data_IF_555348524869
#
_entry.id   IF_555348524869
#
_cell.length_a   1.000
_cell.length_b   1.000
_cell.length_c   1.000
_cell.angle_alpha   90.00
_cell.angle_beta   90.00
_cell.angle_gamma   90.00
#
_symmetry.space_group_name_H-M   'P 1'
#
loop_
_entity.id
_entity.type
_entity.pdbx_description
1 polymer ?
#
# COMPACT_ATOMS: atom_id res chain seq x y z
N UNK A 1 -1.60 -27.58 27.33
CA UNK A 1 -2.63 -27.65 28.22
C UNK A 1 -2.58 -26.94 29.71
N UNK A 2 -3.78 -26.43 30.05
CA UNK A 2 -3.98 -26.51 31.53
C UNK A 2 -4.93 -27.15 31.82
N UNK A 3 -4.77 -28.08 32.91
CA UNK A 3 -5.67 -29.03 33.46
C UNK A 3 -6.16 -28.80 34.65
N UNK A 4 -6.04 -27.22 34.76
CA UNK A 4 -6.82 -26.79 36.05
C UNK A 4 -8.28 -26.11 35.14
N UNK A 5 -8.22 -25.36 33.94
CA UNK A 5 -9.58 -25.48 33.73
C UNK A 5 -10.32 -26.42 32.69
N UNK A 6 -11.98 -26.46 33.23
CA UNK A 6 -12.82 -27.44 32.58
C UNK A 6 -12.99 -27.06 31.27
N UNK A 7 -12.80 -28.64 30.53
CA UNK A 7 -12.76 -28.36 28.92
C UNK A 7 -14.09 -28.32 28.50
N UNK A 8 -15.21 -28.32 29.25
CA UNK A 8 -16.86 -28.26 28.47
C UNK A 8 -17.25 -26.19 28.84
N UNK A 9 -16.35 -25.81 29.60
CA UNK A 9 -16.82 -24.34 29.85
C UNK A 9 -16.04 -23.78 28.93
N UNK A 10 -14.26 -23.87 29.06
CA UNK A 10 -13.69 -22.91 28.14
C UNK A 10 -11.98 -23.70 27.61
N UNK A 11 -12.48 -24.62 26.72
CA UNK A 11 -11.48 -25.88 26.04
C UNK A 11 -10.65 -24.76 25.43
N UNK A 12 -10.43 -23.32 24.88
CA UNK A 12 -9.02 -22.81 24.62
C UNK A 12 -8.43 -22.74 25.92
N UNK A 13 -8.96 -22.27 26.89
CA UNK A 13 -7.45 -22.20 28.26
C UNK A 13 -7.34 -23.64 28.61
N UNK A 14 -8.21 -24.59 28.40
CA UNK A 14 -7.94 -25.81 28.95
C UNK A 14 -6.73 -26.38 27.95
N UNK A 15 -7.10 -26.34 26.62
CA UNK A 15 -6.07 -26.49 25.71
C UNK A 15 -4.45 -25.54 25.51
N UNK A 16 -4.82 -24.29 25.66
CA UNK A 16 -3.60 -23.35 25.27
C UNK A 16 -3.25 -22.62 26.87
N UNK A 17 -3.81 -22.69 28.42
CA UNK A 17 -3.68 -22.06 29.33
C UNK A 17 -2.14 -22.02 29.75
N UNK A 18 -1.86 -23.32 29.70
CA UNK A 18 0.20 -23.55 30.15
C UNK A 18 0.78 -23.15 28.91
N UNK A 19 0.76 -22.71 27.75
CA UNK A 19 1.34 -22.20 26.46
C UNK A 19 0.97 -20.46 26.70
N UNK A 20 -0.20 -20.03 27.15
CA UNK A 20 -0.06 -18.58 27.22
C UNK A 20 0.41 -18.33 28.43
N UNK A 21 0.60 -19.07 29.45
CA UNK A 21 1.57 -18.62 30.73
C UNK A 21 2.83 -18.24 30.69
N UNK A 22 3.14 -18.76 29.55
CA UNK A 22 4.97 -19.35 29.24
C UNK A 22 5.26 -18.38 28.11
N UNK A 23 4.49 -17.90 27.21
CA UNK A 23 5.03 -17.23 26.31
C UNK A 23 4.54 -15.49 26.10
N UNK A 24 5.45 -14.79 25.98
CA UNK A 24 5.23 -13.36 25.36
C UNK A 24 5.49 -13.20 24.17
N UNK A 25 4.50 -12.57 23.45
CA UNK A 25 4.71 -11.84 22.35
C UNK A 25 5.93 -10.87 22.29
N UNK A 26 6.35 -11.59 21.48
CA UNK A 26 8.09 -11.20 20.97
C UNK A 26 7.52 -9.55 20.56
N UNK A 27 8.44 -8.61 20.50
CA UNK A 27 8.71 -7.11 20.16
C UNK A 27 8.23 -6.93 18.90
N UNK A 28 8.85 -7.96 17.89
CA UNK A 28 8.79 -7.60 16.67
C UNK A 28 7.66 -8.61 16.11
N UNK A 29 6.58 -9.07 16.87
CA UNK A 29 5.84 -9.36 16.36
C UNK A 29 4.48 -9.04 16.96
N UNK A 30 3.12 -8.94 16.11
CA UNK A 30 1.72 -7.97 16.33
C UNK A 30 1.32 -9.39 16.88
N UNK A 31 1.12 -10.94 17.14
CA UNK A 31 0.58 -11.65 17.23
C UNK A 31 1.80 -12.93 17.25
N UNK A 32 1.45 -13.85 18.42
CA UNK A 32 2.43 -14.78 18.49
C UNK A 32 1.66 -16.27 19.09
N UNK A 33 1.84 -17.24 18.09
CA UNK A 33 1.36 -18.52 18.36
C UNK A 33 1.88 -19.57 17.83
N UNK A 34 2.21 -20.97 17.81
CA UNK A 34 2.34 -22.22 17.03
C UNK A 34 2.74 -22.10 15.42
N UNK A 35 1.76 -21.07 15.18
CA UNK A 35 2.06 -21.25 13.71
C UNK A 35 3.40 -19.84 12.90
N UNK A 36 3.42 -19.07 14.58
CA UNK A 36 4.52 -17.53 14.58
C UNK A 36 5.75 -18.85 14.49
N UNK A 37 5.67 -19.35 15.81
CA UNK A 37 6.73 -20.20 16.26
C UNK A 37 7.30 -21.03 14.54
N UNK A 38 6.54 -21.59 14.56
CA UNK A 38 7.05 -22.73 13.09
C UNK A 38 7.38 -21.96 11.77
N UNK A 39 7.12 -20.62 11.81
CA UNK A 39 7.21 -19.70 10.75
C UNK A 39 8.79 -19.02 10.88
N UNK A 40 8.94 -18.61 12.53
CA UNK A 40 10.21 -18.40 12.70
C UNK A 40 11.06 -19.89 12.89
N UNK A 41 10.94 -20.55 12.87
CA UNK A 41 12.07 -22.00 12.62
C UNK A 41 12.34 -22.29 11.44
N UNK A 42 11.08 -21.96 10.31
CA UNK A 42 11.23 -22.11 8.74
C UNK A 42 12.40 -21.26 8.44
N UNK A 43 12.30 -19.90 8.86
CA UNK A 43 12.77 -18.77 8.58
C UNK A 43 14.34 -19.02 8.82
N UNK A 44 14.97 -19.68 10.01
CA UNK A 44 15.96 -20.63 10.18
C UNK A 44 16.39 -20.97 8.39
N UNK A 45 15.90 -22.11 8.59
CA UNK A 45 16.02 -23.04 7.52
C UNK A 45 16.14 -22.38 5.82
N UNK A 46 15.42 -21.30 5.64
CA UNK A 46 15.64 -20.54 4.63
C UNK A 46 16.76 -19.65 4.96
N UNK A 47 17.10 -19.14 6.08
CA UNK A 47 18.55 -18.58 6.28
C UNK A 47 19.66 -19.40 6.21
N UNK A 48 19.79 -20.17 6.18
CA UNK A 48 20.80 -21.38 6.21
C UNK A 48 20.89 -21.83 5.08
N UNK A 49 19.85 -22.15 3.77
CA UNK A 49 20.06 -22.77 2.61
C UNK A 49 19.91 -21.22 1.50
N UNK A 50 19.81 -19.90 2.58
CA UNK A 50 20.43 -18.63 1.28
C UNK A 50 21.39 -18.42 1.75
N UNK A 51 22.37 -18.18 2.57
CA UNK A 51 23.29 -17.87 3.17
C UNK A 51 24.91 -18.18 2.61
N UNK A 52 24.80 -19.79 2.11
CA UNK A 52 25.79 -20.46 1.65
C UNK A 52 25.73 -20.60 0.03
N UNK A 53 26.94 -20.34 -0.82
CA UNK A 53 26.93 -20.58 -2.06
C UNK A 53 27.86 -21.59 -2.44
N UNK A 54 27.11 -22.42 -3.43
CA UNK A 54 27.39 -23.82 -3.95
C UNK A 54 27.57 -23.49 -5.33
N UNK A 55 29.23 -24.22 -5.97
CA UNK A 55 29.43 -24.05 -6.99
C UNK A 55 28.11 -25.20 -8.29
N UNK A 56 28.08 -25.77 -7.72
CA UNK A 56 26.62 -26.72 -8.27
C UNK A 56 25.24 -25.87 -8.42
N UNK A 57 25.33 -25.00 -7.71
CA UNK A 57 23.74 -23.70 -7.73
C UNK A 57 23.53 -24.05 -9.54
N UNK A 58 22.00 -24.18 -9.71
CA UNK A 58 21.34 -23.60 -10.87
C UNK A 58 21.01 -22.35 -10.77
N UNK A 59 21.08 -21.72 -11.86
CA UNK A 59 21.01 -20.26 -11.90
C UNK A 59 19.68 -19.54 -11.06
N UNK A 60 19.00 -20.36 -10.87
CA UNK A 60 17.42 -19.80 -10.46
C UNK A 60 17.62 -19.78 -8.67
N UNK A 61 18.25 -20.32 -8.33
CA UNK A 61 18.93 -20.81 -7.20
C UNK A 61 19.92 -19.71 -6.89
N UNK A 62 20.85 -19.19 -7.76
CA UNK A 62 22.06 -18.49 -7.62
C UNK A 62 21.37 -16.76 -7.56
N UNK A 63 20.28 -16.72 -8.28
CA UNK A 63 19.68 -15.72 -8.56
C UNK A 63 19.20 -15.54 -6.79
N UNK A 64 18.27 -16.06 -6.72
CA UNK A 64 17.95 -16.35 -4.75
C UNK A 64 18.96 -16.29 -3.86
N UNK A 65 19.82 -16.57 -3.88
CA UNK A 65 21.33 -16.28 -2.74
C UNK A 65 21.66 -14.39 -3.17
N UNK A 66 21.68 -14.45 -4.88
CA UNK A 66 22.28 -12.85 -4.83
C UNK A 66 21.27 -11.96 -4.19
N UNK A 67 19.72 -12.14 -3.94
CA UNK A 67 18.91 -11.08 -3.82
C UNK A 67 18.76 -11.35 -2.47
N UNK A 68 19.04 -12.26 -2.00
CA UNK A 68 19.19 -12.38 -0.35
C UNK A 68 20.48 -11.63 0.49
N UNK A 69 21.62 -11.90 -0.38
CA UNK A 69 23.03 -10.92 -0.19
C UNK A 69 22.46 -9.90 -0.21
N UNK A 70 21.60 -9.19 -1.37
CA UNK A 70 21.66 -7.64 -1.46
C UNK A 70 20.33 -7.61 -0.66
N UNK A 71 19.77 -7.77 0.02
CA UNK A 71 18.86 -7.64 1.41
C UNK A 71 19.55 -7.38 2.51
N UNK A 72 20.79 -8.43 2.74
CA UNK A 72 21.41 -8.66 4.37
C UNK A 72 22.24 -7.39 4.06
N UNK A 73 22.82 -6.67 3.16
CA UNK A 73 23.90 -6.09 2.94
C UNK A 73 23.47 -4.57 3.61
N UNK A 74 23.30 -4.49 5.16
CA UNK A 74 22.77 -2.76 5.20
C UNK A 74 23.65 -1.80 5.22
N UNK A 75 25.33 -1.97 5.12
CA UNK A 75 26.35 -0.84 4.22
C UNK A 75 25.93 -0.20 3.31
N UNK A 76 25.87 -1.71 2.14
CA UNK A 76 25.36 -1.43 1.09
C UNK A 76 23.90 -0.38 0.88
N UNK A 77 23.13 -0.65 1.57
CA UNK A 77 22.14 0.13 1.58
C UNK A 77 21.92 1.45 2.48
N UNK A 78 22.84 1.47 3.40
CA UNK A 78 22.96 2.71 3.93
C UNK A 78 23.80 3.98 3.38
N UNK A 79 24.97 3.78 2.30
CA UNK A 79 25.66 4.24 1.75
C UNK A 79 25.09 4.30 0.67
N UNK A 80 23.77 4.38 0.16
CA UNK A 80 23.26 5.42 -1.16
C UNK A 80 22.30 6.02 -0.28
N UNK A 81 21.57 5.74 0.56
CA UNK A 81 20.95 7.26 1.34
C UNK A 81 19.40 6.52 0.36
N UNK A 82 18.62 7.83 0.39
CA UNK A 82 17.49 7.71 -0.47
C UNK A 82 17.42 8.04 -2.20
N UNK A 83 19.29 7.89 -2.39
CA UNK A 83 19.13 7.89 -3.47
C UNK A 83 18.61 6.80 -5.02
N UNK A 84 18.51 6.24 -4.38
CA UNK A 84 17.32 4.95 -5.66
C UNK A 84 15.99 6.24 -5.71
N UNK A 85 15.72 5.92 -4.77
CA UNK A 85 14.25 6.84 -4.46
C UNK A 85 13.87 7.96 -5.56
N UNK A 86 15.03 8.90 -5.00
CA UNK A 86 15.27 10.21 -5.71
C UNK A 86 15.31 10.39 -7.67
N UNK A 87 15.85 8.95 -7.91
CA UNK A 87 16.31 8.83 -9.10
C UNK A 87 15.20 8.13 -9.93
N UNK A 88 13.84 7.50 -9.37
CA UNK A 88 12.57 6.85 -9.73
C UNK A 88 11.66 7.58 -8.97
N UNK A 89 11.66 8.88 -8.68
CA UNK A 89 10.82 9.71 -8.43
C UNK A 89 9.91 10.38 -10.14
N UNK A 90 11.26 11.05 -10.67
CA UNK A 90 10.43 11.44 -12.06
C UNK A 90 9.78 10.84 -12.96
N UNK A 91 10.14 9.77 -12.78
CA UNK A 91 9.75 8.13 -13.78
C UNK A 91 7.85 8.47 -13.54
N UNK A 92 7.59 8.71 -12.58
CA UNK A 92 5.68 9.07 -12.07
C UNK A 92 6.00 10.28 -11.87
N UNK A 93 5.98 11.23 -12.36
CA UNK A 93 5.53 12.66 -12.25
C UNK A 93 6.04 13.08 -10.35
N UNK A 94 7.19 13.14 -10.20
CA UNK A 94 7.78 12.82 -8.47
C UNK A 94 6.89 12.96 -7.49
N UNK A 95 6.70 13.92 -6.32
CA UNK A 95 6.24 13.71 -5.43
C UNK A 95 5.67 15.32 -5.24
N UNK A 96 4.72 16.08 -5.24
CA UNK A 96 4.61 17.40 -5.26
C UNK A 96 5.08 18.14 -3.94
N UNK A 97 4.63 17.71 -3.01
CA UNK A 97 4.85 17.98 -1.34
C UNK A 97 6.61 18.08 -1.66
N UNK A 98 7.42 17.16 -1.95
CA UNK A 98 8.18 16.98 -2.02
C UNK A 98 9.28 17.77 -3.45
N UNK A 99 8.62 18.43 -4.01
CA UNK A 99 9.17 19.09 -5.74
C UNK A 99 8.75 20.56 -5.82
N UNK A 100 9.69 21.40 -5.55
CA UNK A 100 9.50 23.16 -5.83
C UNK A 100 8.59 23.20 -7.27
N UNK A 101 8.01 23.62 -7.43
CA UNK A 101 7.44 24.29 -8.49
C UNK A 101 6.84 23.20 -9.81
N UNK A 102 5.91 21.86 -8.78
CA UNK A 102 5.87 21.20 -9.61
C UNK A 102 4.43 21.34 -10.84
N UNK A 103 3.80 22.49 -10.26
CA UNK A 103 3.03 22.61 -11.25
C UNK A 103 3.38 22.61 -13.17
N UNK A 104 4.48 23.38 -13.12
CA UNK A 104 5.69 24.12 -13.61
C UNK A 104 6.26 22.36 -14.74
N UNK A 105 6.93 21.75 -13.85
CA UNK A 105 7.88 20.82 -14.17
C UNK A 105 6.50 19.61 -14.89
N UNK A 106 5.73 19.20 -13.62
CA UNK A 106 5.12 18.04 -14.26
C UNK A 106 3.91 18.19 -14.53
N UNK A 107 2.90 19.29 -14.06
CA UNK A 107 1.33 19.60 -14.08
C UNK A 107 1.01 19.69 -15.55
N UNK A 108 2.05 20.08 -16.72
CA UNK A 108 1.26 20.33 -17.97
C UNK A 108 1.15 19.37 -18.75
N UNK A 109 1.92 18.03 -18.49
CA UNK A 109 2.52 16.95 -19.10
C UNK A 109 1.47 15.67 -18.11
N UNK A 110 0.81 16.50 -17.10
CA UNK A 110 0.28 15.31 -15.93
C UNK A 110 -1.31 15.02 -16.70
N UNK A 111 -1.33 13.67 -17.19
CA UNK A 111 -2.57 13.27 -16.74
C UNK A 111 -2.89 12.02 -16.04
N UNK A 112 -3.96 11.97 -15.59
CA UNK A 112 -4.64 10.77 -14.88
C UNK A 112 -4.30 9.18 -14.90
N UNK A 113 -4.41 9.38 -16.53
CA UNK A 113 -4.63 7.61 -16.76
C UNK A 113 -3.33 7.56 -17.02
N UNK A 114 -2.16 8.14 -17.54
CA UNK A 114 -0.84 7.87 -17.69
C UNK A 114 -0.22 7.80 -16.40
N UNK A 115 -0.66 8.60 -15.31
CA UNK A 115 0.05 8.54 -13.76
C UNK A 115 -0.28 7.11 -13.15
N UNK A 116 -1.75 6.87 -13.04
CA UNK A 116 -2.17 5.57 -12.89
C UNK A 116 -1.85 4.17 -13.28
N UNK A 117 -1.52 4.22 -14.91
CA UNK A 117 -1.39 3.50 -15.49
C UNK A 117 0.31 3.36 -15.49
N UNK A 118 1.06 3.99 -14.91
CA UNK A 118 2.52 4.06 -15.22
C UNK A 118 2.94 3.16 -13.89
N UNK A 119 2.12 3.65 -12.67
CA UNK A 119 2.27 3.13 -11.24
C UNK A 119 2.07 1.66 -11.21
N UNK A 120 0.82 1.39 -12.18
CA UNK A 120 0.42 -0.03 -12.04
C UNK A 120 0.97 -0.79 -12.83
N UNK A 121 1.80 -0.66 -14.41
CA UNK A 121 2.05 -1.33 -15.05
C UNK A 121 3.67 -1.75 -14.72
N UNK A 122 4.33 -0.87 -14.54
CA UNK A 122 5.51 -0.44 -14.35
C UNK A 122 6.01 -0.88 -12.22
N UNK A 123 5.12 -0.88 -11.76
CA UNK A 123 5.37 -1.15 -10.13
C UNK A 123 4.75 -1.53 -9.23
N UNK A 124 3.56 -2.79 -10.00
CA UNK A 124 2.69 -3.24 -9.66
C UNK A 124 1.73 -2.44 -8.31
N UNK A 125 1.74 -1.36 -8.56
CA UNK A 125 1.15 -0.55 -7.86
C UNK A 125 -0.52 0.23 -7.92
N UNK A 126 -1.51 -0.10 -7.63
CA UNK A 126 -2.70 0.02 -7.89
C UNK A 126 -3.46 1.16 -6.62
N UNK A 127 -3.49 2.24 -7.76
CA UNK A 127 -3.94 3.49 -6.61
C UNK A 127 -4.94 3.93 -7.23
N UNK A 128 -6.28 4.26 -6.63
CA UNK A 128 -7.82 4.77 -7.02
C UNK A 128 -8.94 4.23 -7.49
N UNK A 129 -7.65 3.72 -8.83
CA UNK A 129 -8.43 2.42 -9.25
C UNK A 129 -7.44 1.36 -9.40
N UNK A 130 -8.17 -0.06 -8.67
CA UNK A 130 -7.11 -1.30 -9.22
C UNK A 130 -7.55 -1.99 -10.36
N UNK A 131 -6.84 -1.73 -11.16
CA UNK A 131 -7.01 -2.47 -12.77
C UNK A 131 -5.74 -3.69 -12.44
N UNK A 132 -6.16 -4.70 -12.93
CA UNK A 132 -5.43 -6.09 -12.96
C UNK A 132 -5.79 -7.00 -14.21
N UNK A 133 -5.22 -7.87 -14.79
CA UNK A 133 -5.73 -9.25 -15.29
C UNK A 133 -5.82 -10.89 -14.21
N UNK A 134 -6.95 -11.21 -14.45
CA UNK A 134 -6.74 -12.14 -13.80
C UNK A 134 -7.80 -13.15 -14.32
N UNK A 135 -7.95 -14.57 -13.80
CA UNK A 135 -8.91 -15.42 -14.28
C UNK A 135 -10.31 -14.94 -14.47
N UNK A 136 -10.79 -15.57 -15.56
CA UNK A 136 -12.59 -15.32 -15.87
C UNK A 136 -13.55 -16.31 -14.84
N UNK A 137 -14.07 -15.54 -13.50
CA UNK A 137 -14.69 -16.64 -13.03
C UNK A 137 -15.74 -17.37 -13.40
N UNK A 138 -16.23 -16.77 -14.66
CA UNK A 138 -17.39 -17.62 -15.49
C UNK A 138 -16.77 -18.59 -16.31
N UNK A 139 -15.23 -18.11 -17.16
CA UNK A 139 -14.43 -18.88 -17.23
C UNK A 139 -13.34 -19.16 -17.16
N UNK A 140 -12.67 -19.76 -16.44
CA UNK A 140 -11.89 -20.44 -16.02
C UNK A 140 -10.56 -20.96 -16.55
N UNK A 141 -11.03 -21.19 -18.15
CA UNK A 141 -9.74 -21.36 -18.80
C UNK A 141 -9.30 -20.08 -19.71
N UNK A 142 -9.52 -18.68 -19.25
CA UNK A 142 -9.32 -17.47 -20.10
C UNK A 142 -8.79 -16.91 -18.73
N UNK A 143 -8.08 -15.34 -19.27
CA UNK A 143 -8.07 -13.93 -18.34
C UNK A 143 -8.76 -12.98 -19.33
N UNK A 144 -9.47 -12.31 -18.06
CA UNK A 144 -10.20 -10.83 -18.66
C UNK A 144 -9.77 -10.08 -17.55
N UNK A 145 -9.58 -8.89 -18.29
CA UNK A 145 -9.57 -7.53 -17.29
C UNK A 145 -10.37 -7.41 -16.11
N UNK A 146 -9.88 -7.07 -15.04
CA UNK A 146 -10.40 -6.47 -13.74
C UNK A 146 -10.71 -5.09 -13.45
N UNK A 147 -11.74 -4.24 -13.09
CA UNK A 147 -11.38 -2.96 -12.31
C UNK A 147 -12.21 -3.86 -10.79
N UNK A 148 -11.53 -2.69 -9.83
CA UNK A 148 -11.77 -2.74 -8.37
C UNK A 148 -11.50 -1.68 -7.69
N UNK A 149 -12.44 -1.54 -6.79
CA UNK A 149 -11.66 -0.58 -5.81
C UNK A 149 -10.20 -0.79 -5.28
N UNK A 150 -9.44 0.40 -5.04
CA UNK A 150 -7.80 0.18 -4.64
C UNK A 150 -8.27 -0.36 -2.78
N UNK A 151 -6.51 -0.98 -2.50
CA UNK A 151 -6.41 -0.83 -1.52
C UNK A 151 -5.91 0.13 -1.03
N UNK A 152 -6.61 0.64 0.31
CA UNK A 152 -6.13 1.63 1.32
C UNK A 152 -5.01 1.84 1.90
N UNK A 153 -4.38 2.91 2.61
CA UNK A 153 -3.13 3.21 3.23
C UNK A 153 -3.18 2.75 4.60
N UNK A 154 -4.14 2.76 5.32
CA UNK A 154 -4.61 2.13 6.90
C UNK A 154 -5.04 0.69 6.34
N UNK A 155 -5.31 -0.52 7.33
CA UNK A 155 -5.38 -1.75 7.35
C UNK A 155 -7.19 -1.96 6.56
N UNK A 156 -7.96 -0.96 7.24
CA UNK A 156 -9.04 -0.95 6.45
C UNK A 156 -9.68 0.36 6.45
N UNK A 157 -11.18 0.57 5.97
CA UNK A 157 -11.83 1.68 5.59
C UNK A 157 -12.26 2.39 7.00
N UNK A 158 -12.76 1.49 8.06
CA UNK A 158 -12.53 1.96 9.37
C UNK A 158 -12.18 2.77 10.28
N UNK A 159 -10.60 2.19 9.98
CA UNK A 159 -9.47 3.49 10.45
C UNK A 159 -9.77 4.48 10.42
N UNK A 160 -10.30 4.79 9.00
CA UNK A 160 -11.08 6.39 8.66
C UNK A 160 -11.47 6.95 9.26
N UNK A 161 -12.41 6.73 10.23
CA UNK A 161 -13.19 7.36 11.83
C UNK A 161 -12.46 8.01 12.02
N UNK A 162 -10.62 8.20 12.49
CA UNK A 162 -9.64 8.48 13.39
C UNK A 162 -10.54 9.10 14.47
N UNK A 163 -11.11 8.41 15.12
CA UNK A 163 -11.44 8.43 16.47
C UNK A 163 -11.11 6.85 17.66
N UNK A 164 -11.58 7.47 18.73
CA UNK A 164 -11.85 6.03 19.39
C UNK A 164 -9.91 5.73 19.18
N UNK A 165 -10.31 4.28 19.39
CA UNK A 165 -9.10 3.12 19.14
C UNK A 165 -7.97 3.11 17.78
N UNK A 166 -8.66 4.36 16.69
CA UNK A 166 -8.13 4.56 15.36
C UNK A 166 -7.49 6.09 15.66
N UNK A 167 -7.59 5.93 16.52
CA UNK A 167 -6.77 7.96 16.64
C UNK A 167 -5.40 7.92 16.42
N UNK A 168 -4.75 7.08 16.98
CA UNK A 168 -3.50 7.18 17.07
C UNK A 168 -3.19 6.51 15.40
N UNK A 169 -3.45 5.78 14.69
CA UNK A 169 -3.27 5.14 13.82
C UNK A 169 -3.53 6.09 12.91
N UNK A 170 -4.24 7.52 12.92
CA UNK A 170 -4.31 8.23 12.00
C UNK A 170 -3.09 9.14 12.00
N UNK A 171 -3.15 9.13 13.25
CA UNK A 171 -2.16 10.69 13.50
C UNK A 171 -0.44 10.00 13.50
N UNK A 172 -0.21 9.09 13.29
CA UNK A 172 0.99 8.08 13.24
C UNK A 172 1.31 7.59 12.12
N UNK A 173 0.03 7.66 11.14
CA UNK A 173 0.17 8.00 9.25
C UNK A 173 0.32 9.07 8.98
N UNK A 174 -0.13 9.93 8.95
CA UNK A 174 -0.07 11.39 8.34
C UNK A 174 1.08 11.66 9.06
N UNK A 175 1.99 11.74 10.21
CA UNK A 175 3.17 11.99 10.90
C UNK A 175 3.78 11.09 9.78
N UNK A 176 3.61 9.85 9.71
CA UNK A 176 5.18 9.12 9.10
C UNK A 176 4.79 9.77 7.13
N UNK A 177 3.79 10.22 6.91
CA UNK A 177 3.86 11.07 5.59
C UNK A 177 4.63 12.52 5.57
N UNK A 178 4.41 13.06 6.45
CA UNK A 178 5.18 14.56 6.83
C UNK A 178 6.72 14.18 7.29
N UNK A 179 7.46 12.98 7.93
CA UNK A 179 8.52 12.65 8.36
C UNK A 179 9.50 11.89 6.68
N UNK A 180 8.69 10.98 5.74
CA UNK A 180 8.85 11.03 4.36
C UNK A 180 9.64 12.20 3.72
N UNK A 181 8.59 12.92 3.32
CA UNK A 181 8.40 14.51 2.68
C UNK A 181 9.70 15.26 3.10
N UNK A 182 9.81 15.23 4.65
CA UNK A 182 10.62 16.04 5.17
C UNK A 182 12.39 15.45 4.94
N UNK A 183 12.10 14.14 5.27
CA UNK A 183 13.59 13.23 4.26
C UNK A 183 13.94 13.86 2.98
N UNK A 184 12.92 13.50 1.89
CA UNK A 184 13.10 13.92 0.58
C UNK A 184 13.77 15.12 0.02
N UNK A 185 13.24 16.19 1.34
CA UNK A 185 13.49 17.40 0.90
C UNK A 185 14.76 17.54 1.53
N UNK A 186 14.97 17.64 2.37
CA UNK A 186 16.29 17.52 3.02
C UNK A 186 17.19 16.87 1.37
N UNK A 187 17.37 15.66 1.66
CA UNK A 187 18.31 14.89 0.71
C UNK A 187 18.08 15.65 -0.92
N UNK A 188 16.82 16.47 -1.16
CA UNK A 188 17.11 17.25 -2.47
C UNK A 188 17.71 18.60 -1.91
N UNK A 189 18.49 19.13 -0.88
CA UNK A 189 18.75 20.12 -0.79
C UNK A 189 17.16 21.42 -0.34
N UNK A 190 15.87 21.21 -0.70
CA UNK A 190 14.99 22.18 -0.20
C UNK A 190 14.79 22.49 0.14
N UNK A 191 13.98 23.74 1.17
CA UNK A 191 13.22 24.43 2.36
C UNK A 191 12.39 23.43 2.59
N UNK A 192 12.44 22.72 4.18
CA UNK A 192 11.65 22.61 5.01
C UNK A 192 10.67 23.70 5.82
N UNK A 193 9.25 23.60 5.27
CA UNK A 193 8.20 24.37 5.88
C UNK A 193 7.24 22.97 6.66
N UNK A 194 7.48 23.20 7.90
CA UNK A 194 6.53 22.08 8.66
C UNK A 194 5.17 22.41 8.74
N UNK A 195 4.48 23.24 8.41
CA UNK A 195 3.54 23.89 8.38
C UNK A 195 2.66 23.25 7.35
N UNK A 196 3.77 23.60 5.70
CA UNK A 196 3.41 23.59 4.44
C UNK A 196 2.95 21.91 4.56
N UNK A 197 4.24 20.77 5.02
CA UNK A 197 4.20 19.47 4.71
C UNK A 197 2.91 19.14 5.46
N UNK A 198 2.64 19.50 6.36
CA UNK A 198 1.55 19.11 7.49
C UNK A 198 0.38 19.46 6.47
N UNK A 199 0.06 20.74 6.24
CA UNK A 199 -1.39 21.21 5.14
C UNK A 199 -1.82 20.48 3.99
N UNK A 200 -0.23 19.90 3.49
CA UNK A 200 -0.51 19.00 2.12
C UNK A 200 -0.63 17.66 2.53
N UNK A 201 -0.31 17.06 3.92
CA UNK A 201 -0.27 15.76 3.97
C UNK A 201 -1.75 15.26 4.79
N UNK A 202 -2.02 16.39 5.60
CA UNK A 202 -3.88 16.39 5.73
C UNK A 202 -4.31 16.60 4.67
N UNK A 203 -4.56 17.42 3.23
CA UNK A 203 -5.20 17.13 2.89
C UNK A 203 -5.42 15.53 2.15
N UNK A 204 -4.27 15.04 1.64
CA UNK A 204 -4.03 13.84 1.39
C UNK A 204 -4.91 12.44 2.53
N UNK A 205 -5.10 13.10 3.70
CA UNK A 205 -5.40 12.22 4.27
C UNK A 205 -7.17 12.50 4.56
N UNK A 206 -7.86 13.84 3.89
CA UNK A 206 -9.08 13.98 3.97
C UNK A 206 -9.47 13.33 2.51
N UNK A 207 -8.56 13.45 1.19
CA UNK A 207 -8.97 12.58 0.39
C UNK A 207 -8.88 11.29 0.62
N UNK A 208 -7.70 10.53 1.18
CA UNK A 208 -8.00 8.97 0.98
C UNK A 208 -8.89 8.70 2.24
N UNK A 209 -9.34 9.99 2.95
CA UNK A 209 -11.10 9.06 3.84
C UNK A 209 -12.33 9.63 2.97
N UNK A 210 -12.14 10.31 2.06
CA UNK A 210 -13.22 10.31 0.98
C UNK A 210 -13.56 8.85 -0.04
N UNK A 211 -12.46 8.53 -0.22
CA UNK A 211 -12.11 6.88 -0.73
C UNK A 211 -12.85 5.87 -0.07
N UNK A 212 -12.08 5.94 1.23
CA UNK A 212 -12.02 4.84 2.02
C UNK A 212 -13.73 4.88 2.31
N UNK A 213 -14.42 5.68 2.25
CA UNK A 213 -16.25 5.80 2.65
C UNK A 213 -16.50 5.37 1.16
N UNK A 214 -16.09 5.82 0.25
CA UNK A 214 -16.92 5.17 -0.91
C UNK A 214 -16.71 3.79 -0.73
N UNK A 215 -15.66 3.50 -0.86
CA UNK A 215 -15.32 2.08 -0.74
C UNK A 215 -16.30 0.84 -0.17
N UNK A 216 -17.01 -0.05 -1.12
CA UNK A 216 -17.77 -0.88 -0.27
C UNK A 216 -17.33 -2.01 0.86
N UNK A 217 -18.20 -2.43 1.32
CA UNK A 217 -17.62 -3.02 2.88
C UNK A 217 -17.23 -4.18 2.30
N UNK A 218 -16.54 -5.29 3.20
CA UNK A 218 -16.13 -6.80 2.93
C UNK A 218 -17.08 -7.29 3.45
N UNK A 219 -18.15 -7.35 4.42
CA UNK A 219 -19.37 -8.10 4.03
C UNK A 219 -20.51 -7.53 2.44
N UNK A 220 -20.49 -6.71 2.07
CA UNK A 220 -21.36 -6.69 0.74
C UNK A 220 -20.73 -6.97 -0.23
N UNK A 221 -19.19 -7.81 -0.17
CA UNK A 221 -18.55 -7.96 -1.22
C UNK A 221 -18.20 -9.95 -1.62
N UNK A 222 -18.92 -10.50 -0.33
CA UNK A 222 -19.05 -12.08 -0.59
C UNK A 222 -19.74 -12.69 -1.20
N UNK A 223 -20.99 -12.25 -1.97
CA UNK A 223 -21.42 -12.97 -3.00
C UNK A 223 -20.49 -12.72 -4.59
N UNK A 224 -20.21 -13.40 -4.96
CA UNK A 224 -19.11 -13.76 -6.13
C UNK A 224 -20.24 -13.44 -7.47
N UNK A 225 -21.23 -13.59 -7.49
CA UNK A 225 -22.34 -13.83 -8.29
C UNK A 225 -22.63 -12.20 -8.36
N UNK A 226 -23.13 -11.03 -7.47
CA UNK A 226 -23.51 -9.97 -7.31
C UNK A 226 -22.03 -9.40 -7.72
N UNK A 227 -20.78 -9.57 -7.09
CA UNK A 227 -19.57 -8.77 -7.14
C UNK A 227 -19.53 -8.92 -9.14
N UNK A 228 -19.78 -10.04 -9.55
CA UNK A 228 -19.21 -9.93 -11.22
C UNK A 228 -19.90 -9.50 -12.09
N UNK A 229 -19.66 -7.87 -12.43
CA UNK A 229 -20.37 -7.29 -13.09
C UNK A 229 -19.81 -7.33 -14.58
N UNK A 230 -19.78 -8.20 -15.47
CA UNK A 230 -19.31 -7.72 -16.86
C UNK A 230 -19.86 -6.89 -17.97
N UNK A 231 -18.73 -5.61 -18.40
CA UNK A 231 -19.72 -4.93 -19.23
C UNK A 231 -18.15 -5.05 -20.41
N UNK A 232 -18.51 -4.30 -21.41
CA UNK A 232 -17.63 -3.55 -22.06
C UNK A 232 -16.67 -2.32 -21.42
N UNK A 233 -15.12 -1.91 -22.46
CA UNK A 233 -14.75 -0.74 -21.67
C UNK A 233 -15.90 0.53 -22.81
N UNK A 234 -16.49 0.44 -23.51
CA UNK A 234 -17.71 1.30 -24.05
C UNK A 234 -18.51 1.34 -22.80
N UNK A 235 -19.21 0.76 -22.01
CA UNK A 235 -20.24 0.53 -21.33
C UNK A 235 -19.75 1.73 -20.09
N UNK A 236 -18.66 1.12 -19.60
CA UNK A 236 -17.67 1.61 -18.58
C UNK A 236 -17.71 3.31 -19.01
N UNK A 237 -17.27 3.41 -20.05
CA UNK A 237 -16.77 4.77 -20.34
C UNK A 237 -18.29 5.50 -20.23
N UNK A 238 -19.56 5.14 -20.59
CA UNK A 238 -21.05 5.57 -20.77
C UNK A 238 -21.22 5.64 -18.22
N UNK A 239 -20.82 4.45 -18.34
CA UNK A 239 -21.93 4.36 -17.17
C UNK A 239 -21.12 5.02 -16.05
N UNK A 240 -19.96 5.09 -16.41
CA UNK A 240 -18.88 5.42 -15.16
C UNK A 240 -17.71 6.76 -15.62
N UNK A 241 -18.49 8.00 -16.00
CA UNK A 241 -17.84 8.96 -16.32
C UNK A 241 -17.19 9.42 -15.07
N UNK A 242 -15.61 9.47 -15.13
CA UNK A 242 -14.81 10.35 -14.08
C UNK A 242 -14.01 11.85 -14.59
N UNK A 243 -14.25 12.36 -13.74
CA UNK A 243 -13.59 14.15 -14.21
C UNK A 243 -12.30 14.23 -13.57
N UNK A 244 -11.30 14.20 -13.89
CA UNK A 244 -9.88 14.57 -12.37
C UNK A 244 -9.63 16.00 -13.71
N UNK A 245 -9.24 16.76 -12.60
CA UNK A 245 -8.62 17.93 -12.98
C UNK A 245 -8.67 18.57 -14.24
N UNK A 246 -10.30 18.70 -14.20
CA UNK A 246 -11.46 19.36 -15.58
C UNK A 246 -11.09 18.62 -16.73
N UNK A 247 -10.73 17.02 -16.68
CA UNK A 247 -10.59 16.41 -18.05
C UNK A 247 -11.31 15.13 -17.48
N UNK A 248 -12.36 14.89 -18.55
CA UNK A 248 -12.64 13.64 -19.05
C UNK A 248 -11.76 12.46 -18.76
N UNK A 249 -11.65 11.26 -18.23
CA UNK A 249 -11.22 10.47 -17.65
C UNK A 249 -11.43 9.55 -19.31
N UNK A 250 -10.49 9.14 -19.68
CA UNK A 250 -10.38 7.95 -21.04
C UNK A 250 -10.09 6.88 -20.29
N UNK A 251 -11.29 5.80 -20.44
CA UNK A 251 -10.66 4.00 -19.31
C UNK A 251 -10.45 3.33 -20.59
N UNK A 252 -10.32 3.58 -22.30
CA UNK A 252 -9.59 3.49 -23.30
C UNK A 252 -8.48 3.44 -22.88
N UNK A 253 -7.75 4.93 -22.79
CA UNK A 253 -6.89 5.31 -23.05
C UNK A 253 -6.01 4.35 -21.86
N UNK A 254 -6.48 4.97 -20.45
CA UNK A 254 -5.96 4.09 -19.41
C UNK A 254 -5.48 2.81 -19.15
N UNK A 255 -6.72 2.38 -20.15
CA UNK A 255 -6.40 0.49 -20.65
C UNK A 255 -5.08 0.18 -21.14
N UNK A 256 -4.87 1.09 -22.49
CA UNK A 256 -4.20 0.96 -23.44
C UNK A 256 -2.51 1.70 -22.80
N UNK A 257 -2.94 2.57 -22.30
CA UNK A 257 -1.27 2.81 -21.29
C UNK A 257 -0.46 1.77 -20.64
N UNK A 258 -1.59 0.92 -20.16
CA UNK A 258 -1.49 0.04 -18.98
C UNK A 258 -0.83 -1.43 -19.99
N UNK A 259 -1.58 -1.68 -21.00
CA UNK A 259 -1.38 -3.08 -21.48
C UNK A 259 -0.51 -3.17 -22.72
N UNK A 260 -0.65 -1.71 -23.12
CA UNK A 260 0.91 -1.38 -23.96
C UNK A 260 2.14 -1.82 -23.78
N UNK A 261 2.69 -1.50 -22.44
CA UNK A 261 3.82 -2.37 -21.66
C UNK A 261 3.95 -3.14 -21.85
N UNK A 262 3.10 -4.49 -21.91
CA UNK A 262 3.03 -5.58 -23.29
C UNK A 262 2.84 -5.81 -24.53
N UNK A 263 2.90 -5.12 -25.16
CA UNK A 263 2.02 -4.96 -26.29
C UNK A 263 1.07 -5.44 -26.77
N UNK A 264 -0.05 -5.14 -26.06
CA UNK A 264 -1.41 -5.50 -26.28
C UNK A 264 -2.05 -4.70 -26.28
N UNK A 265 -2.52 -4.40 -27.37
CA UNK A 265 -4.18 -3.26 -27.88
C UNK A 265 -5.37 -3.59 -27.66
N UNK A 266 -6.19 -2.64 -26.91
CA UNK A 266 -7.30 -2.96 -25.94
C UNK A 266 -7.84 -2.16 -26.77
N UNK A 267 -9.27 -2.78 -28.04
CA UNK A 267 -10.05 -1.94 -28.37
C UNK A 267 -11.76 -1.97 -27.05
N UNK A 268 -12.76 -1.00 -27.91
CA UNK A 268 -13.44 -0.36 -27.06
C UNK A 268 -14.97 -1.36 -26.55
N UNK A 269 -14.75 -2.24 -27.63
CA UNK A 269 -15.54 -3.71 -27.46
C UNK A 269 -14.81 -4.57 -26.28
N UNK A 270 -13.45 -4.56 -25.54
CA UNK A 270 -12.87 -5.80 -24.79
C UNK A 270 -14.19 -5.54 -23.68
N UNK A 271 -14.13 -7.00 -23.32
CA UNK A 271 -15.06 -7.36 -22.35
C UNK A 271 -14.23 -7.22 -20.59
N UNK A 272 -14.46 -6.22 -19.89
CA UNK A 272 -13.53 -6.33 -18.35
C UNK A 272 -15.15 -6.51 -17.16
N UNK A 273 -14.47 -7.45 -16.23
CA UNK A 273 -15.39 -7.25 -14.91
C UNK A 273 -15.01 -6.12 -14.48
N UNK A 274 -16.24 -5.63 -13.86
CA UNK A 274 -16.33 -4.69 -12.74
C UNK A 274 -16.67 -4.92 -11.68
N UNK A 275 -15.30 -5.21 -10.46
CA UNK A 275 -16.11 -5.66 -8.91
C UNK A 275 -16.74 -4.65 -8.11
N UNK A 276 -16.70 -3.08 -8.72
CA UNK A 276 -16.72 -2.04 -7.33
C UNK A 276 -17.78 -1.24 -8.38
N UNK A 277 -18.47 -1.44 -8.92
CA UNK A 277 -19.53 -0.21 -10.08
C UNK A 277 -19.91 0.95 -9.10
N UNK A 278 -20.49 0.74 -7.88
CA UNK A 278 -20.75 1.90 -6.55
C UNK A 278 -19.76 2.47 -6.54
N UNK A 279 -18.65 2.34 -6.19
CA UNK A 279 -17.29 2.69 -5.74
C UNK A 279 -17.29 3.71 -6.78
N UNK A 280 -16.82 3.16 -8.04
CA UNK A 280 -16.69 3.64 -9.17
C UNK A 280 -17.80 5.27 -9.79
N UNK A 281 -18.95 5.13 -9.19
CA UNK A 281 -20.35 6.30 -9.29
C UNK A 281 -19.73 7.07 -7.91
N UNK A 282 -19.64 6.67 -7.13
CA UNK A 282 -19.66 7.21 -5.74
C UNK A 282 -17.77 8.35 -6.00
N UNK A 283 -17.16 7.48 -6.93
CA UNK A 283 -15.53 8.37 -7.04
C UNK A 283 -15.54 9.20 -7.79
N UNK A 284 -16.54 9.34 -8.66
CA UNK A 284 -16.65 10.82 -9.24
C UNK A 284 -16.98 12.17 -9.33
N UNK A 285 -17.47 11.59 -8.10
CA UNK A 285 -18.04 12.71 -6.92
C UNK A 285 -17.14 13.55 -6.35
N UNK A 286 -15.94 12.63 -5.91
CA UNK A 286 -14.76 12.51 -5.11
C UNK A 286 -13.90 13.56 -5.63
N UNK A 287 -13.39 13.27 -6.55
CA UNK A 287 -12.51 13.13 -7.44
C UNK A 287 -12.32 14.85 -8.29
N UNK A 288 -13.49 15.66 -8.71
CA UNK A 288 -13.83 16.60 -9.08
C UNK A 288 -13.38 17.91 -7.91
N UNK A 289 -13.45 17.72 -6.92
CA UNK A 289 -13.45 18.34 -5.56
C UNK A 289 -11.89 18.64 -5.94
N UNK A 290 -10.36 17.73 -5.87
CA UNK A 290 -9.20 17.70 -6.11
C UNK A 290 -8.55 18.28 -7.29
N UNK A 291 -7.23 18.50 -6.87
CA UNK A 291 -6.61 19.28 -8.21
C UNK A 291 -5.67 18.00 -8.60
N UNK A 292 -4.84 18.03 -9.60
CA UNK A 292 -3.85 17.36 -10.46
C UNK A 292 -2.62 17.02 -8.76
N UNK A 293 -2.56 18.14 -8.15
CA UNK A 293 -1.28 18.06 -7.33
C UNK A 293 -1.77 17.67 -5.96
N UNK A 294 -2.76 17.38 -5.64
CA UNK A 294 -3.12 16.63 -4.32
C UNK A 294 -3.70 15.17 -4.89
N UNK A 295 -4.18 14.96 -6.19
CA UNK A 295 -4.12 13.41 -6.64
C UNK A 295 -2.68 12.52 -6.80
N UNK A 296 -1.76 13.25 -7.31
CA UNK A 296 -0.29 12.94 -6.88
C UNK A 296 0.42 12.83 -5.70
N UNK A 297 -0.05 13.62 -4.61
CA UNK A 297 0.22 13.68 -3.27
C UNK A 297 0.00 12.22 -2.45
N UNK A 298 -1.52 11.94 -2.72
CA UNK A 298 -1.82 10.27 -2.80
C UNK A 298 -1.32 9.33 -3.41
N UNK A 299 -1.11 9.59 -4.58
CA UNK A 299 -0.19 8.31 -4.78
C UNK A 299 0.94 7.83 -4.55
N UNK A 300 1.51 9.02 -5.19
CA UNK A 300 3.24 8.96 -4.34
C UNK A 300 3.24 8.15 -2.51
N UNK A 301 2.54 8.67 -2.50
CA UNK A 301 2.39 8.22 -0.81
C UNK A 301 2.51 6.34 -0.47
N UNK A 302 1.41 6.37 -1.34
CA UNK A 302 1.36 4.23 -1.62
C UNK A 302 2.61 3.74 -1.50
N UNK A 303 3.09 4.61 -2.95
CA UNK A 303 4.21 3.30 -3.23
C UNK A 303 5.28 3.97 -2.22
N UNK A 304 5.47 5.35 -1.23
CA UNK A 304 6.97 5.36 -0.76
C UNK A 304 7.16 4.76 0.52
N UNK A 305 5.95 4.42 0.84
CA UNK A 305 5.36 3.48 2.27
C UNK A 305 6.36 2.48 1.90
N UNK A 306 5.96 2.20 1.02
CA UNK A 306 6.45 0.07 0.75
C UNK A 306 7.71 0.39 0.20
N UNK A 307 8.68 1.61 -0.45
CA UNK A 307 9.68 1.80 -0.83
C UNK A 307 10.80 2.03 0.53
N UNK A 308 10.24 2.88 1.30
CA UNK A 308 10.76 3.27 2.55
C UNK A 308 11.51 1.98 3.21
N UNK A 309 10.93 0.83 3.34
CA UNK A 309 11.00 0.08 4.27
C UNK A 309 12.73 -0.79 3.28
N UNK A 310 13.06 -0.30 2.20
CA UNK A 310 13.86 -1.34 1.36
C UNK A 310 15.32 0.56 1.17
N UNK A 311 14.84 1.22 2.05
CA UNK A 311 16.06 2.33 1.88
C UNK A 311 17.04 2.32 3.40
N UNK A 312 17.83 3.21 3.52
CA UNK A 312 19.04 3.61 4.55
C UNK A 312 18.07 3.13 6.01
N UNK A 313 18.95 2.40 6.62
CA UNK A 313 18.63 2.44 8.24
C UNK A 313 18.63 3.70 8.61
N UNK A 314 19.44 4.97 8.19
CA UNK A 314 18.96 5.59 8.83
C UNK A 314 17.80 6.65 8.85
N UNK A 315 17.42 6.49 7.38
CA UNK A 315 15.59 6.91 7.27
C UNK A 315 14.66 5.83 7.84
N UNK A 316 15.22 4.40 7.90
CA UNK A 316 14.43 3.37 8.51
C UNK A 316 14.52 3.86 9.83
N UNK A 317 15.10 3.99 10.87
CA UNK A 317 15.26 4.19 12.57
C UNK A 317 14.68 5.86 12.79
N UNK A 318 15.26 6.85 11.86
CA UNK A 318 14.09 8.18 12.22
C UNK A 318 12.59 7.85 12.03
N UNK A 319 12.64 6.83 11.35
CA UNK A 319 10.61 6.74 10.68
C UNK A 319 10.16 5.93 11.93
N UNK A 320 11.08 4.75 11.93
CA UNK A 320 10.30 3.55 13.10
C UNK A 320 10.76 4.29 14.79
N UNK A 321 11.77 4.74 14.82
CA UNK A 321 12.06 5.42 16.07
C UNK A 321 11.09 6.26 16.68
N UNK A 322 10.30 7.12 15.96
CA UNK A 322 9.91 7.96 15.98
C UNK A 322 8.34 7.73 15.79
N UNK A 323 8.19 6.72 15.58
CA UNK A 323 7.01 5.81 15.65
C UNK A 323 6.31 5.26 16.74
N UNK A 324 7.63 4.22 17.20
CA UNK A 324 7.48 3.83 18.50
C UNK A 324 7.75 4.08 19.63
N UNK A 325 8.72 5.36 19.74
CA UNK A 325 8.37 6.44 20.98
C UNK A 325 7.39 6.79 21.35
N UNK A 326 6.35 7.37 20.27
CA UNK A 326 4.43 7.21 20.39
C UNK A 326 4.03 6.39 20.95
N UNK A 327 4.63 4.65 20.66
CA UNK A 327 3.68 3.50 21.17
C UNK A 327 4.19 3.16 22.18
N UNK A 328 5.43 3.47 22.66
CA UNK A 328 6.14 3.36 24.07
C UNK A 328 5.62 3.96 24.69
N UNK A 329 5.38 5.21 25.06
CA UNK A 329 4.36 6.33 25.46
C UNK A 329 3.62 6.09 26.34
N UNK A 330 2.77 4.94 25.23
CA UNK A 330 1.27 4.39 25.31
C UNK A 330 1.29 3.01 26.30
N UNK A 331 2.52 2.17 25.87
CA UNK A 331 2.63 0.93 26.91
C UNK A 331 3.07 0.84 28.31
N UNK A 332 3.74 2.35 28.36
CA UNK A 332 4.28 2.92 29.65
C UNK A 332 3.39 3.79 30.60
N UNK A 333 2.18 4.50 29.75
CA UNK A 333 1.24 5.20 30.29
C UNK A 333 0.29 3.78 30.73
N UNK A 334 -0.57 3.36 30.28
CA UNK A 334 -0.75 2.74 30.18
C UNK A 334 -0.98 1.30 31.38
N UNK A 335 0.37 1.17 32.15
CA UNK A 335 1.06 0.50 33.31
C UNK A 335 0.66 1.50 34.51
N UNK A 336 -0.05 2.61 34.47
CA UNK A 336 0.53 2.94 35.78
C UNK A 336 -1.09 3.59 35.76
N UNK A 337 -2.07 2.97 34.77
CA UNK A 337 -3.66 2.98 35.39
C UNK A 337 -4.53 1.64 35.86
N UNK A 338 -3.41 0.90 36.05
CA UNK A 338 -4.49 -0.43 36.32
C UNK A 338 -3.44 -0.91 37.74
N UNK A 339 -3.44 -0.33 38.80
CA UNK A 339 -3.41 -0.77 40.10
C UNK A 339 -4.89 -0.70 40.79
#
# INVERSE_FOLDING_TARGET
>A
MDATAEPCTDFFKYACGGWLKRNIIPETSSRYSNFDILRDELEVVLKDVLQEQKTEDIIAVQKAKTLYRSCINESAIDSRGGEPLLRLLPDVYDWPVATDNWEQTYGSSWTAERTIAQLNSKYGKKVIINFFVGTDDKNSMNHIIHIDQPRLGLPSRDYYECTGIYKEACTAYVDFMISVAKLIRQEKGLPVDENQLSLEMNKVMELEKEIANATTKSEDRNDPMLLYNKMTLAQIQNNFSLEINGKSFSWSNFTNEIMSTVNINIPNEEDVVVYAPEYLTKLKLILTKYSARLFMAQHQKQRHGDVVQTMSMGIWKMLWEGFMWKRHFLETVNMWLRI
#
